data_IF_321720673580
#
_entry.id   IF_321720673580
#
_cell.length_a   1.000
_cell.length_b   1.000
_cell.length_c   1.000
_cell.angle_alpha   90.00
_cell.angle_beta   90.00
_cell.angle_gamma   90.00
#
_symmetry.space_group_name_H-M   'P 1'
#
loop_
_entity.id
_entity.type
_entity.pdbx_description
1 polymer ?
#
# COMPACT_ATOMS: atom_id res chain seq x y z
N UNK A 1 -8.53 -22.56 2.00
CA UNK A 1 -8.11 -21.25 1.21
C UNK A 1 -7.90 -20.45 2.38
N UNK A 2 -6.98 -19.36 1.94
CA UNK A 2 -6.74 -18.50 3.12
C UNK A 2 -7.53 -17.26 2.53
N UNK A 3 -9.04 -16.95 3.09
CA UNK A 3 -9.40 -15.68 2.32
C UNK A 3 -8.86 -14.50 2.88
N UNK A 4 -8.96 -13.24 2.35
CA UNK A 4 -8.52 -11.68 2.71
C UNK A 4 -9.82 -10.96 2.54
N UNK A 5 -9.93 -9.96 3.42
CA UNK A 5 -11.13 -9.07 3.61
C UNK A 5 -10.61 -7.87 2.72
N UNK A 6 -9.66 -7.63 2.42
CA UNK A 6 -8.68 -6.74 1.51
C UNK A 6 -7.47 -7.14 0.34
N UNK A 7 -8.07 -6.47 -0.45
CA UNK A 7 -6.45 -7.11 -1.71
C UNK A 7 -6.75 -6.15 -2.48
N UNK A 8 -5.06 -5.14 -2.13
CA UNK A 8 -4.78 -4.19 -2.96
C UNK A 8 -3.28 -4.64 -3.86
N UNK A 9 -3.69 -3.87 -4.95
CA UNK A 9 -2.81 -3.65 -6.14
C UNK A 9 -1.72 -2.62 -6.25
N UNK A 10 -0.41 -2.90 -5.88
CA UNK A 10 0.54 -1.55 -5.93
C UNK A 10 0.99 -1.00 -4.72
N UNK A 11 2.27 -1.64 -4.29
CA UNK A 11 3.00 -1.47 -2.96
C UNK A 11 3.43 -0.20 -3.10
N UNK A 12 3.00 0.79 -3.70
CA UNK A 12 3.32 2.59 -3.75
C UNK A 12 2.81 2.91 -2.77
N UNK A 13 3.09 4.36 -2.38
CA UNK A 13 2.96 4.57 -1.27
C UNK A 13 1.17 5.17 -0.58
N UNK A 14 0.47 4.99 -2.00
CA UNK A 14 -1.24 4.91 -1.84
C UNK A 14 -1.51 3.74 -1.65
N UNK A 15 -1.28 2.64 -2.12
CA UNK A 15 -1.50 1.15 -1.42
C UNK A 15 -1.18 0.56 -0.26
N UNK A 16 -0.01 0.96 0.11
CA UNK A 16 0.27 0.52 1.09
C UNK A 16 -0.33 1.96 2.76
N UNK A 17 -0.35 2.91 2.47
CA UNK A 17 -1.42 3.89 3.20
C UNK A 17 -2.54 3.19 3.31
N UNK A 18 -3.30 3.08 2.33
CA UNK A 18 -4.52 2.51 2.54
C UNK A 18 -4.49 1.23 3.20
N UNK A 19 -3.23 0.36 2.88
CA UNK A 19 -3.46 -1.03 3.75
C UNK A 19 -2.76 -0.54 5.15
N UNK A 20 -2.13 0.26 5.93
CA UNK A 20 -2.15 0.67 6.50
C UNK A 20 -3.84 1.55 7.18
N UNK A 21 -4.20 1.94 6.65
CA UNK A 21 -5.16 2.64 7.31
C UNK A 21 -6.53 1.73 7.80
N UNK A 22 -6.64 0.65 6.64
CA UNK A 22 -7.79 0.04 6.68
C UNK A 22 -7.20 -1.43 7.92
N UNK A 23 -5.85 -1.56 8.21
CA UNK A 23 -5.79 -2.19 9.39
C UNK A 23 -5.96 -1.89 10.57
N UNK A 24 -6.01 -0.29 10.80
CA UNK A 24 -6.22 0.51 11.53
C UNK A 24 -7.76 0.60 11.84
N UNK A 25 -8.46 0.52 10.77
CA UNK A 25 -10.23 0.88 11.32
C UNK A 25 -10.46 -0.66 11.15
N UNK A 26 -10.47 -1.46 11.02
CA UNK A 26 -10.36 -3.19 11.30
C UNK A 26 -9.94 -3.89 11.76
N UNK A 27 -9.08 -3.89 12.96
CA UNK A 27 -8.39 -4.19 13.31
C UNK A 27 -8.05 -6.43 13.24
N UNK A 28 -9.29 -6.06 12.94
CA UNK A 28 -9.64 -8.02 12.60
C UNK A 28 -9.32 -8.51 11.01
N UNK A 29 -9.14 -7.64 10.09
CA UNK A 29 -9.01 -7.46 8.53
C UNK A 29 -7.52 -8.42 8.33
N UNK A 30 -8.02 -9.30 7.59
CA UNK A 30 -7.10 -10.13 6.69
C UNK A 30 -6.59 -9.17 5.46
N UNK A 31 -5.57 -7.76 5.49
CA UNK A 31 -5.22 -7.09 4.29
C UNK A 31 -4.07 -7.80 3.52
N UNK A 32 -4.51 -7.92 2.22
CA UNK A 32 -2.99 -8.39 0.94
C UNK A 32 -2.58 -7.09 0.13
N UNK A 33 -1.38 -7.72 0.48
CA UNK A 33 -0.98 -6.11 -0.97
C UNK A 33 0.00 -6.96 -1.71
N UNK A 34 -0.66 -6.41 -3.28
CA UNK A 34 0.42 -7.15 -4.09
C UNK A 34 1.42 -6.20 -4.99
N UNK A 35 2.54 -6.96 -4.86
CA UNK A 35 3.52 -5.62 -5.92
C UNK A 35 4.01 -6.60 -6.99
N UNK A 36 4.11 -6.22 -8.49
CA UNK A 36 4.53 -6.44 -9.48
C UNK A 36 6.19 -6.71 -9.20
N UNK A 37 6.46 -5.61 -9.07
CA UNK A 37 8.35 -5.52 -8.82
C UNK A 37 8.82 -6.22 -7.31
N UNK A 38 10.05 -6.59 -7.07
CA UNK A 38 10.53 -7.28 -6.16
C UNK A 38 10.97 -6.43 -4.59
N UNK A 39 10.46 -5.22 -5.00
CA UNK A 39 10.23 -4.35 -3.93
C UNK A 39 9.49 -3.33 -3.89
N UNK A 40 8.82 -2.84 -2.86
CA UNK A 40 7.90 -1.63 -3.10
C UNK A 40 8.48 -0.54 -3.02
N UNK A 41 7.72 0.44 -3.72
CA UNK A 41 8.23 1.59 -3.91
C UNK A 41 8.91 1.68 -5.18
N UNK A 42 9.05 0.41 -5.96
CA UNK A 42 10.04 0.69 -7.14
C UNK A 42 10.01 1.96 -8.29
N UNK A 43 8.47 2.47 -8.44
CA UNK A 43 7.91 3.16 -9.52
C UNK A 43 7.91 4.70 -9.18
N UNK A 44 7.05 5.35 -9.32
CA UNK A 44 6.61 7.08 -8.93
C UNK A 44 6.95 7.60 -7.29
N UNK A 45 6.65 6.31 -6.64
CA UNK A 45 6.77 6.66 -5.18
C UNK A 45 8.33 6.47 -5.13
N UNK A 46 9.07 5.31 -5.09
CA UNK A 46 10.47 5.57 -5.13
C UNK A 46 11.48 6.70 -5.44
N UNK A 47 10.82 7.37 -7.13
CA UNK A 47 10.91 8.17 -7.98
C UNK A 47 10.66 9.73 -8.25
N UNK A 48 10.70 10.01 -6.65
CA UNK A 48 9.80 11.87 -7.17
C UNK A 48 10.86 12.47 -6.20
N UNK A 49 10.56 13.59 -5.52
CA UNK A 49 11.77 14.57 -4.91
C UNK A 49 11.71 14.24 -3.44
N UNK A 50 10.72 13.33 -2.91
CA UNK A 50 9.95 12.82 -0.97
C UNK A 50 9.63 14.51 -0.68
N UNK A 51 9.36 15.97 -1.58
CA UNK A 51 9.03 17.44 -1.11
C UNK A 51 7.30 17.06 -0.77
N UNK A 52 7.09 17.22 0.39
CA UNK A 52 5.95 17.27 0.76
C UNK A 52 5.57 19.09 0.73
N UNK A 53 4.64 19.13 -0.02
CA UNK A 53 4.01 20.91 -0.37
C UNK A 53 2.60 20.57 -0.21
N UNK A 54 1.82 21.93 -0.20
CA UNK A 54 0.33 21.59 -0.39
C UNK A 54 -0.02 22.51 -1.67
N UNK A 55 0.94 22.48 -2.79
CA UNK A 55 1.24 23.57 -3.64
C UNK A 55 1.97 24.37 -3.86
#
# INVERSE_FOLDING_TARGET
>A
VTDYDFLLIGAGILGLSTARELQQRYPGSRVCVVEKEQVPAYHQTGHNSGVIHAG
#
